data_IF_675421855417
#
_entry.id   IF_675421855417
#
_cell.length_a   1.000
_cell.length_b   1.000
_cell.length_c   1.000
_cell.angle_alpha   90.00
_cell.angle_beta   90.00
_cell.angle_gamma   90.00
#
_symmetry.space_group_name_H-M   'P 1'
#
loop_
_entity.id
_entity.type
_entity.pdbx_description
1 polymer ?
#
# COMPACT_ATOMS: atom_id res chain seq x y z
N UNK A 1 2.73 -38.94 13.11
CA UNK A 1 3.36 -37.51 12.79
C UNK A 1 1.90 -37.49 11.51
N UNK A 2 0.68 -36.71 12.09
CA UNK A 2 0.00 -36.44 10.79
C UNK A 2 0.30 -35.53 9.76
N UNK A 3 -0.02 -35.65 8.81
CA UNK A 3 1.08 -34.84 7.09
C UNK A 3 0.31 -33.47 7.09
N UNK A 4 0.97 -32.58 6.92
CA UNK A 4 0.66 -31.25 6.78
C UNK A 4 0.16 -30.87 5.37
N UNK A 5 -1.04 -31.18 5.19
CA UNK A 5 -2.33 -31.14 3.83
C UNK A 5 -1.61 -29.64 3.59
N UNK A 6 -1.27 -29.46 2.18
CA UNK A 6 -1.06 -28.19 1.79
C UNK A 6 -2.30 -27.73 1.11
N UNK A 7 -2.83 -26.73 1.87
CA UNK A 7 -4.08 -25.97 1.54
C UNK A 7 -4.02 -25.71 0.23
N UNK A 8 -5.54 -26.14 -0.27
CA UNK A 8 -5.40 -25.94 -1.72
C UNK A 8 -5.47 -24.74 -2.36
N UNK A 9 -4.84 -23.91 -3.16
CA UNK A 9 -4.75 -23.18 -4.00
C UNK A 9 -6.29 -22.36 -4.51
N UNK A 10 -6.82 -21.53 -3.01
CA UNK A 10 -8.05 -20.70 -3.74
C UNK A 10 -8.18 -19.87 -2.96
N UNK A 11 -8.54 -18.87 -3.38
CA UNK A 11 -8.02 -17.14 -2.60
C UNK A 11 -8.92 -16.97 -2.24
N UNK A 12 -8.64 -17.01 -0.71
CA UNK A 12 -9.49 -16.42 0.29
C UNK A 12 -10.36 -15.14 -0.04
N UNK A 13 -11.40 -15.00 0.05
CA UNK A 13 -12.31 -14.12 -0.68
C UNK A 13 -12.67 -13.00 0.89
N UNK A 14 -11.70 -13.30 1.96
CA UNK A 14 -11.43 -12.83 3.06
C UNK A 14 -10.11 -11.72 2.86
N UNK A 15 -9.36 -11.64 2.33
CA UNK A 15 -8.06 -10.92 2.23
C UNK A 15 -8.54 -9.84 2.29
N UNK A 16 -8.49 -8.03 2.75
CA UNK A 16 -8.52 -7.02 3.00
C UNK A 16 -7.06 -6.69 3.07
N UNK A 17 -6.87 -5.34 2.33
CA UNK A 17 -5.51 -4.85 2.88
C UNK A 17 -5.59 -2.99 3.21
N UNK A 18 -5.25 -2.84 4.29
CA UNK A 18 -5.58 -1.48 4.74
C UNK A 18 -3.92 -0.97 4.47
N UNK A 19 -4.29 0.08 3.62
CA UNK A 19 -3.17 1.50 3.49
C UNK A 19 -3.26 2.41 4.65
N UNK A 20 -2.19 2.51 5.42
CA UNK A 20 -1.91 3.25 6.63
C UNK A 20 -1.11 4.46 5.94
N UNK A 21 -2.34 5.67 5.38
CA UNK A 21 -1.25 6.70 5.01
C UNK A 21 -1.21 8.03 5.75
N UNK A 22 -1.14 7.77 6.97
CA UNK A 22 -0.72 8.77 7.82
C UNK A 22 1.07 9.47 7.46
N UNK A 23 0.84 11.06 8.43
CA UNK A 23 1.79 11.42 8.67
C UNK A 23 1.89 13.03 6.98
N UNK A 24 2.41 13.77 7.97
CA UNK A 24 2.48 15.17 7.19
C UNK A 24 3.79 14.92 5.79
N UNK A 25 4.87 14.72 6.37
CA UNK A 25 5.91 14.08 5.42
C UNK A 25 6.93 15.11 5.78
N UNK A 26 7.21 16.01 6.76
CA UNK A 26 7.92 17.20 7.34
C UNK A 26 9.39 17.20 6.41
N UNK A 27 10.17 15.59 6.59
CA UNK A 27 11.37 15.84 6.27
C UNK A 27 11.33 16.31 4.66
N UNK A 28 10.00 15.70 3.67
CA UNK A 28 10.10 16.47 2.20
C UNK A 28 9.38 17.59 2.01
N UNK A 29 9.51 18.83 3.14
CA UNK A 29 9.52 20.27 2.79
C UNK A 29 10.47 20.49 1.92
N UNK A 30 10.15 21.75 1.15
CA UNK A 30 8.96 22.14 1.35
C UNK A 30 8.13 21.60 0.10
N UNK A 31 8.24 20.25 -0.63
CA UNK A 31 7.36 19.77 -1.92
C UNK A 31 6.12 19.31 -0.56
N UNK A 32 6.46 18.85 0.76
CA UNK A 32 4.98 18.14 1.29
C UNK A 32 4.48 19.86 2.08
N UNK A 33 3.56 19.40 2.57
CA UNK A 33 2.64 20.56 3.57
C UNK A 33 1.56 19.89 4.21
N UNK A 34 1.07 20.35 5.58
CA UNK A 34 -0.06 20.25 6.05
C UNK A 34 -1.53 19.65 5.32
N UNK A 35 -1.38 20.78 4.17
CA UNK A 35 -2.39 20.39 2.63
C UNK A 35 -2.39 19.72 1.59
N UNK A 36 -0.86 19.35 1.83
CA UNK A 36 -0.36 17.86 0.68
C UNK A 36 0.71 17.63 1.05
N UNK A 37 0.26 16.31 2.22
CA UNK A 37 1.18 15.28 2.58
C UNK A 37 2.23 14.57 1.85
N UNK A 38 3.24 13.82 2.09
CA UNK A 38 3.92 12.90 1.39
C UNK A 38 3.32 12.44 0.53
N UNK A 39 2.03 11.49 0.79
CA UNK A 39 1.28 10.51 -0.19
C UNK A 39 1.33 11.14 -1.05
N UNK A 40 0.33 12.15 -1.38
CA UNK A 40 0.43 12.99 -2.58
C UNK A 40 1.35 13.68 -2.71
N UNK A 41 2.66 13.43 -2.99
CA UNK A 41 3.29 13.62 -3.76
C UNK A 41 4.17 12.06 -4.96
N UNK A 42 4.31 12.75 -6.27
CA UNK A 42 4.96 12.20 -7.17
C UNK A 42 6.65 11.97 -6.80
N UNK A 43 7.01 11.39 -5.44
CA UNK A 43 8.32 11.23 -5.32
C UNK A 43 9.27 9.96 -5.86
N UNK A 44 8.59 8.87 -6.42
CA UNK A 44 9.49 7.46 -6.84
C UNK A 44 8.65 6.95 -8.35
N UNK A 45 7.79 7.73 -8.52
CA UNK A 45 7.22 8.05 -10.39
C UNK A 45 6.52 8.96 -10.25
N UNK A 46 6.34 9.60 -11.50
CA UNK A 46 4.84 10.26 -12.22
C UNK A 46 3.71 10.23 -11.34
N UNK A 47 3.23 9.02 -10.78
CA UNK A 47 2.03 9.26 -9.62
C UNK A 47 2.07 9.36 -8.35
N UNK A 48 1.31 9.84 -7.65
CA UNK A 48 1.46 9.90 -6.30
C UNK A 48 1.79 8.44 -5.40
N UNK A 49 2.79 8.57 -4.52
CA UNK A 49 3.11 7.59 -3.86
C UNK A 49 2.09 7.16 -2.86
N UNK A 50 0.73 7.56 -2.80
CA UNK A 50 -0.41 6.90 -2.02
C UNK A 50 -1.09 5.73 -3.65
N UNK A 51 -0.93 6.04 -4.90
CA UNK A 51 -1.29 5.43 -6.01
C UNK A 51 -0.40 4.58 -6.50
N UNK A 52 0.70 4.42 -6.38
CA UNK A 52 1.68 3.34 -6.79
C UNK A 52 1.76 2.43 -5.35
N UNK A 53 1.02 2.77 -3.91
CA UNK A 53 0.76 1.86 -2.93
C UNK A 53 -0.70 0.87 -3.27
N UNK A 54 -1.45 1.44 -3.46
CA UNK A 54 -2.54 1.23 -3.91
C UNK A 54 -2.25 -0.14 -5.35
N UNK A 55 -1.52 0.42 -6.05
CA UNK A 55 -1.80 -0.69 -7.44
C UNK A 55 -0.95 -2.10 -6.99
N UNK A 56 0.40 -1.50 -6.26
CA UNK A 56 1.22 -2.79 -5.84
C UNK A 56 0.37 -3.64 -4.93
N UNK A 57 -0.72 -3.66 -4.06
CA UNK A 57 -1.46 -3.94 -3.47
C UNK A 57 -2.10 -4.80 -4.03
N UNK A 58 -3.19 -4.06 -5.41
CA UNK A 58 -3.93 -5.38 -6.15
C UNK A 58 -3.20 -6.08 -6.32
N UNK A 59 -2.49 -6.25 -6.59
CA UNK A 59 -1.48 -7.76 -6.56
C UNK A 59 -1.41 -8.73 -5.26
N UNK A 60 -2.00 -8.17 -4.37
CA UNK A 60 -2.02 -9.03 -3.27
C UNK A 60 -3.32 -9.66 -2.34
N UNK A 61 -4.54 -9.22 -3.28
CA UNK A 61 -5.77 -9.41 -2.96
C UNK A 61 -6.57 -10.41 -3.95
N UNK A 62 -7.74 -11.01 -3.67
CA UNK A 62 -8.51 -11.66 -4.80
C UNK A 62 -8.73 -10.75 -6.24
#
# INVERSE_FOLDING_TARGET
>A
MPESTKSSTGTDPHVYVTVLAGGVGSRFWPASTPGRPKQLLSLASDEPLIVDTVNRALGLVP
#
